data_IF_625335620319
#
_entry.id   IF_625335620319
#
_cell.length_a   1.000
_cell.length_b   1.000
_cell.length_c   1.000
_cell.angle_alpha   90.00
_cell.angle_beta   90.00
_cell.angle_gamma   90.00
#
_symmetry.space_group_name_H-M   'P 1'
#
loop_
_entity.id
_entity.type
_entity.pdbx_description
1 polymer ?
#
# COMPACT_ATOMS: atom_id res chain seq x y z
N UNK A 1 -118.74 30.49 15.56
CA UNK A 1 -118.87 28.88 15.42
C UNK A 1 -117.81 27.81 16.28
N UNK A 2 -118.47 27.28 17.02
CA UNK A 2 -117.56 26.44 18.52
C UNK A 2 -116.33 26.65 18.44
N UNK A 3 -115.20 27.13 19.20
CA UNK A 3 -113.95 26.94 19.18
C UNK A 3 -113.65 25.59 20.35
N UNK A 4 -113.66 24.54 18.94
CA UNK A 4 -112.90 23.00 19.79
C UNK A 4 -112.35 23.20 21.24
N UNK A 5 -112.37 22.49 22.11
CA UNK A 5 -112.23 22.99 23.84
C UNK A 5 -110.93 21.69 23.74
N UNK A 6 -109.47 21.85 24.14
CA UNK A 6 -108.72 20.71 23.79
C UNK A 6 -109.05 19.98 25.00
N UNK A 7 -109.49 18.79 24.68
CA UNK A 7 -109.57 17.17 25.60
C UNK A 7 -108.29 16.72 26.45
N UNK A 8 -108.24 17.79 27.67
CA UNK A 8 -107.97 18.02 28.58
C UNK A 8 -107.65 16.17 29.56
N UNK A 9 -105.92 16.08 29.77
CA UNK A 9 -105.49 14.86 30.38
C UNK A 9 -105.94 14.75 31.63
N UNK A 10 -106.55 13.41 31.79
CA UNK A 10 -107.29 12.29 33.16
C UNK A 10 -106.33 13.44 34.30
N UNK A 11 -107.46 14.35 35.28
CA UNK A 11 -106.67 15.10 36.41
C UNK A 11 -105.68 14.00 37.14
N UNK A 12 -106.09 12.71 37.40
CA UNK A 12 -104.66 11.87 37.61
C UNK A 12 -103.30 11.85 37.63
N UNK A 13 -103.60 11.77 35.87
CA UNK A 13 -102.05 11.73 35.60
C UNK A 13 -101.43 13.16 35.14
N UNK A 14 -102.11 14.55 35.24
CA UNK A 14 -102.29 15.49 35.28
C UNK A 14 -101.22 16.39 36.71
N UNK A 15 -102.06 15.75 37.92
CA UNK A 15 -101.33 15.79 39.23
C UNK A 15 -100.16 14.63 39.15
N UNK A 16 -99.44 14.12 38.88
CA UNK A 16 -98.51 12.90 38.74
C UNK A 16 -97.54 13.54 37.81
N UNK A 17 -97.96 14.24 36.38
CA UNK A 17 -96.62 14.77 36.19
C UNK A 17 -96.42 16.36 37.11
N UNK A 18 -97.06 16.57 37.39
CA UNK A 18 -96.91 17.74 38.40
C UNK A 18 -96.04 17.58 39.83
N UNK A 19 -96.21 16.30 40.17
CA UNK A 19 -95.06 15.80 41.67
C UNK A 19 -94.40 15.48 41.15
N UNK A 20 -94.06 14.52 39.93
CA UNK A 20 -92.78 13.72 39.27
C UNK A 20 -91.73 14.96 38.89
N UNK A 21 -92.76 16.14 38.54
CA UNK A 21 -91.78 17.52 37.58
C UNK A 21 -91.43 17.83 38.83
N UNK A 22 -92.10 18.57 40.41
CA UNK A 22 -91.32 18.65 41.02
C UNK A 22 -90.62 17.97 41.78
N UNK A 23 -90.36 16.58 42.07
CA UNK A 23 -89.49 15.46 42.52
C UNK A 23 -87.81 15.73 42.05
N UNK A 24 -88.24 15.59 40.57
CA UNK A 24 -86.86 15.34 39.75
C UNK A 24 -86.53 16.85 39.23
N UNK A 25 -87.02 17.94 39.41
CA UNK A 25 -86.57 19.22 39.53
C UNK A 25 -87.09 19.79 37.65
N UNK A 26 -87.88 18.80 36.87
CA UNK A 26 -87.51 18.92 35.07
C UNK A 26 -88.97 19.44 34.82
N UNK A 27 -89.01 20.24 33.99
CA UNK A 27 -90.22 20.69 33.31
C UNK A 27 -91.10 19.66 32.68
N UNK A 28 -92.45 20.11 33.03
CA UNK A 28 -93.46 18.82 32.74
C UNK A 28 -93.33 18.35 31.49
N UNK A 29 -93.57 19.12 30.23
CA UNK A 29 -92.98 18.37 29.23
C UNK A 29 -91.81 17.05 29.32
N UNK A 30 -90.74 17.65 29.89
CA UNK A 30 -89.75 16.69 29.69
C UNK A 30 -89.90 15.28 30.31
N UNK A 31 -90.81 15.75 31.45
CA UNK A 31 -91.08 14.48 32.10
C UNK A 31 -91.99 13.43 31.16
N UNK A 32 -93.05 13.99 30.57
CA UNK A 32 -94.13 13.42 29.77
C UNK A 32 -92.77 12.88 28.37
N UNK A 33 -92.12 13.82 27.96
CA UNK A 33 -91.56 13.48 26.56
C UNK A 33 -90.19 11.92 27.17
N UNK A 34 -89.83 12.01 28.39
CA UNK A 34 -88.95 11.05 29.06
C UNK A 34 -89.84 9.82 29.29
N UNK A 35 -91.21 9.87 30.17
CA UNK A 35 -92.25 8.94 29.96
C UNK A 35 -92.43 8.01 28.43
N UNK A 36 -92.76 8.92 27.49
CA UNK A 36 -93.22 8.36 26.60
C UNK A 36 -91.68 7.69 25.86
N UNK A 37 -90.77 8.42 25.80
CA UNK A 37 -89.10 7.65 25.51
C UNK A 37 -88.90 6.41 25.93
N UNK A 38 -89.16 6.47 27.42
CA UNK A 38 -89.05 4.93 28.15
C UNK A 38 -90.33 4.14 27.28
N UNK A 39 -91.56 4.93 27.65
CA UNK A 39 -92.78 3.98 27.22
C UNK A 39 -92.15 3.15 25.68
N UNK A 40 -92.06 3.92 24.88
CA UNK A 40 -91.62 3.72 23.36
C UNK A 40 -90.34 2.38 23.83
N UNK A 41 -89.40 3.06 24.41
CA UNK A 41 -88.03 1.72 24.55
C UNK A 41 -88.80 0.70 25.22
N UNK A 42 -90.13 0.85 25.94
CA UNK A 42 -90.31 -0.34 26.13
C UNK A 42 -91.30 -1.11 25.50
N UNK A 43 -92.22 -0.53 24.77
CA UNK A 43 -92.85 -1.13 23.60
C UNK A 43 -92.31 -1.46 22.47
N UNK A 44 -90.93 -0.94 22.40
CA UNK A 44 -89.74 -1.38 20.97
C UNK A 44 -89.15 -2.59 21.96
N UNK A 45 -88.90 -2.86 23.28
CA UNK A 45 -88.53 -3.98 23.85
C UNK A 45 -89.35 -4.97 23.96
N UNK A 46 -90.52 -4.52 24.00
CA UNK A 46 -91.51 -5.45 23.95
C UNK A 46 -91.59 -6.07 22.35
N UNK A 47 -91.47 -5.81 21.38
CA UNK A 47 -90.78 -6.02 20.11
C UNK A 47 -89.67 -6.97 20.03
N UNK A 48 -88.45 -6.44 21.05
CA UNK A 48 -87.26 -7.06 21.36
C UNK A 48 -87.49 -8.37 22.09
N UNK A 49 -88.49 -9.07 22.21
CA UNK A 49 -88.68 -10.56 22.73
C UNK A 49 -87.23 -11.59 22.57
N UNK A 50 -86.94 -11.23 21.26
CA UNK A 50 -85.38 -12.05 21.04
C UNK A 50 -84.53 -11.92 21.89
N UNK A 51 -84.26 -11.20 22.98
CA UNK A 51 -82.87 -11.05 23.51
C UNK A 51 -83.42 -11.67 25.12
N UNK A 52 -82.51 -12.72 25.71
CA UNK A 52 -83.20 -13.15 26.75
C UNK A 52 -82.53 -12.60 28.16
N UNK A 53 -83.47 -12.66 29.21
CA UNK A 53 -83.10 -11.74 30.49
C UNK A 53 -81.14 -12.01 31.15
N UNK A 54 -80.88 -11.22 31.09
CA UNK A 54 -79.59 -10.44 31.81
C UNK A 54 -79.22 -11.83 32.53
N UNK A 55 -80.36 -12.99 33.57
CA UNK A 55 -79.91 -13.29 34.80
C UNK A 55 -79.89 -15.14 33.60
N UNK A 56 -80.46 -15.02 32.01
CA UNK A 56 -80.06 -16.16 31.30
C UNK A 56 -79.03 -16.33 30.70
N UNK A 57 -78.78 -14.87 30.47
CA UNK A 57 -77.53 -14.88 29.65
C UNK A 57 -75.79 -14.89 30.25
N UNK A 58 -76.39 -14.63 31.71
CA UNK A 58 -75.29 -15.10 32.79
C UNK A 58 -75.15 -16.40 32.99
N UNK A 59 -76.18 -16.93 33.01
CA UNK A 59 -76.38 -18.55 33.24
C UNK A 59 -76.11 -19.52 32.19
N UNK A 60 -76.06 -18.97 30.71
CA UNK A 60 -75.09 -19.54 29.43
C UNK A 60 -73.82 -19.32 29.26
N UNK A 61 -73.10 -17.86 29.82
CA UNK A 61 -72.05 -17.81 29.83
C UNK A 61 -71.43 -18.78 31.50
N UNK A 62 -71.70 -18.95 32.36
CA UNK A 62 -71.76 -19.60 32.99
C UNK A 62 -71.00 -21.06 33.18
N UNK A 63 -72.28 -21.61 32.00
CA UNK A 63 -72.18 -23.03 31.44
C UNK A 63 -70.79 -22.52 30.53
N UNK A 64 -70.57 -22.09 29.28
CA UNK A 64 -69.73 -21.98 28.62
C UNK A 64 -68.65 -21.71 29.03
N UNK A 65 -68.26 -21.45 30.02
CA UNK A 65 -66.82 -21.15 30.78
C UNK A 65 -67.04 -22.59 31.49
N UNK A 66 -67.89 -23.26 32.52
CA UNK A 66 -67.58 -24.70 33.05
C UNK A 66 -67.13 -25.35 31.90
N UNK A 67 -68.00 -25.27 30.52
CA UNK A 67 -67.53 -26.26 29.46
C UNK A 67 -66.39 -25.90 29.37
N UNK A 68 -65.43 -24.84 28.94
CA UNK A 68 -64.24 -24.52 28.66
C UNK A 68 -63.18 -24.80 29.54
N UNK A 69 -63.57 -24.71 30.82
CA UNK A 69 -62.60 -24.92 31.88
C UNK A 69 -62.50 -26.46 31.96
N UNK A 70 -63.69 -27.44 31.65
CA UNK A 70 -63.78 -28.76 31.42
C UNK A 70 -62.76 -29.07 30.49
N UNK A 71 -62.94 -28.68 28.97
CA UNK A 71 -61.67 -28.93 28.06
C UNK A 71 -60.59 -28.84 28.16
N UNK A 72 -60.09 -27.39 28.93
CA UNK A 72 -59.09 -26.86 29.14
C UNK A 72 -58.34 -27.81 30.37
N UNK A 73 -59.17 -28.18 31.10
CA UNK A 73 -58.30 -29.78 31.90
C UNK A 73 -58.14 -30.92 31.78
N UNK A 74 -58.90 -31.21 30.62
CA UNK A 74 -59.12 -32.50 29.56
C UNK A 74 -57.42 -32.13 28.54
N UNK A 75 -57.85 -31.25 27.94
CA UNK A 75 -56.49 -31.05 27.04
C UNK A 75 -55.34 -31.10 27.89
N UNK A 76 -55.28 -30.24 29.07
CA UNK A 76 -53.79 -30.22 29.81
C UNK A 76 -53.55 -31.75 30.39
N UNK A 77 -54.68 -32.71 31.04
CA UNK A 77 -54.40 -33.90 31.07
C UNK A 77 -53.75 -35.02 29.87
N UNK A 78 -54.40 -34.44 28.68
CA UNK A 78 -53.65 -34.79 26.99
C UNK A 78 -52.43 -34.85 27.52
N UNK A 79 -52.00 -33.62 27.21
CA UNK A 79 -50.51 -33.10 26.98
C UNK A 79 -49.76 -33.75 28.44
N UNK A 80 -50.23 -33.57 29.08
CA UNK A 80 -49.32 -34.53 30.79
C UNK A 80 -49.11 -35.87 30.15
N UNK A 81 -50.02 -36.14 29.97
CA UNK A 81 -50.08 -37.92 29.82
C UNK A 81 -49.26 -38.13 28.40
N UNK A 82 -48.79 -37.47 27.93
CA UNK A 82 -48.60 -37.57 25.92
C UNK A 82 -46.93 -36.99 27.09
N UNK A 83 -46.47 -36.32 27.76
CA UNK A 83 -45.23 -36.03 27.73
C UNK A 83 -44.82 -37.08 28.49
N UNK A 84 -45.26 -37.53 29.80
CA UNK A 84 -44.88 -38.50 30.58
C UNK A 84 -44.85 -40.17 29.74
N UNK A 85 -45.44 -40.09 28.27
CA UNK A 85 -45.24 -41.40 27.49
C UNK A 85 -44.03 -40.82 26.90
N UNK A 86 -43.64 -39.42 26.56
CA UNK A 86 -42.55 -39.14 25.64
C UNK A 86 -41.57 -39.66 26.77
N UNK A 87 -41.25 -38.94 27.84
CA UNK A 87 -40.33 -39.14 28.74
C UNK A 87 -39.87 -40.77 29.39
N UNK A 88 -40.44 -41.68 29.37
CA UNK A 88 -40.94 -43.10 29.33
C UNK A 88 -40.11 -43.62 28.31
N UNK A 89 -40.72 -43.64 26.99
CA UNK A 89 -40.21 -43.85 25.71
C UNK A 89 -38.59 -42.92 25.55
N UNK A 90 -38.41 -42.15 25.85
CA UNK A 90 -36.91 -41.58 25.80
C UNK A 90 -36.20 -42.42 26.88
N UNK A 91 -36.75 -42.49 28.22
CA UNK A 91 -35.60 -42.88 29.22
C UNK A 91 -35.80 -44.89 28.70
N UNK A 92 -36.78 -45.31 28.40
CA UNK A 92 -36.69 -46.89 27.68
C UNK A 92 -35.77 -47.01 27.03
N UNK A 93 -35.48 -45.86 26.00
CA UNK A 93 -34.46 -46.33 24.70
C UNK A 93 -32.72 -46.07 24.98
N UNK A 94 -32.34 -45.16 26.80
CA UNK A 94 -31.12 -45.29 26.74
C UNK A 94 -31.13 -44.47 28.30
N UNK A 95 -30.84 -45.41 29.13
CA UNK A 95 -30.58 -44.99 30.55
C UNK A 95 -30.15 -43.85 30.59
N UNK A 96 -30.19 -42.58 31.46
CA UNK A 96 -29.31 -41.03 31.41
C UNK A 96 -27.85 -41.29 31.35
N UNK A 97 -27.14 -42.71 31.80
CA UNK A 97 -25.72 -42.70 32.36
C UNK A 97 -25.73 -43.74 30.69
N UNK A 98 -25.84 -44.10 29.87
CA UNK A 98 -25.74 -44.47 28.71
C UNK A 98 -24.52 -43.92 27.85
N UNK A 99 -23.59 -44.89 27.79
CA UNK A 99 -22.56 -44.11 27.14
C UNK A 99 -22.50 -44.24 25.56
N UNK A 100 -21.77 -44.19 24.66
CA UNK A 100 -21.36 -44.00 23.33
C UNK A 100 -20.10 -44.72 22.97
N UNK A 101 -19.60 -45.93 23.44
CA UNK A 101 -18.35 -46.08 23.11
C UNK A 101 -17.84 -45.84 21.51
N UNK A 102 -18.84 -46.61 21.11
CA UNK A 102 -18.20 -46.52 19.34
C UNK A 102 -18.92 -44.81 18.96
N UNK A 103 -18.89 -43.65 19.39
CA UNK A 103 -18.70 -42.27 19.24
C UNK A 103 -17.48 -41.66 19.96
N UNK A 104 -17.04 -42.60 21.16
CA UNK A 104 -15.48 -41.80 21.92
C UNK A 104 -14.64 -42.58 20.95
N UNK A 105 -14.78 -43.27 20.54
CA UNK A 105 -13.45 -44.07 19.60
C UNK A 105 -13.02 -43.64 18.07
N UNK A 106 -14.26 -43.04 17.79
CA UNK A 106 -14.92 -42.34 16.53
C UNK A 106 -13.91 -40.63 16.70
N UNK A 107 -13.98 -40.24 17.97
CA UNK A 107 -13.43 -39.00 18.81
C UNK A 107 -12.07 -39.55 18.47
N UNK A 108 -11.45 -39.93 18.95
CA UNK A 108 -10.42 -40.69 19.36
C UNK A 108 -9.77 -41.17 18.24
N UNK A 109 -10.48 -41.39 17.11
CA UNK A 109 -9.48 -42.11 15.96
C UNK A 109 -9.26 -40.16 15.50
N UNK A 110 -9.84 -39.68 15.06
CA UNK A 110 -10.27 -38.11 14.32
C UNK A 110 -8.87 -37.32 15.69
N UNK A 111 -9.14 -36.69 16.53
CA UNK A 111 -8.14 -36.75 17.21
C UNK A 111 -6.40 -36.91 17.05
N UNK A 112 -6.12 -38.27 16.76
CA UNK A 112 -5.40 -39.27 16.61
C UNK A 112 -4.69 -38.60 15.42
N UNK A 113 -5.85 -38.91 14.10
CA UNK A 113 -5.29 -38.49 12.80
C UNK A 113 -4.83 -36.94 13.11
N UNK A 114 -5.66 -36.22 13.44
CA UNK A 114 -5.25 -34.52 13.15
C UNK A 114 -4.05 -34.00 14.02
N UNK A 115 -3.87 -35.20 15.24
CA UNK A 115 -2.42 -34.88 15.86
C UNK A 115 -1.12 -35.44 14.78
N UNK A 116 -1.51 -36.30 14.29
CA UNK A 116 -0.66 -36.58 12.83
C UNK A 116 -0.83 -35.93 12.16
N UNK A 117 -1.22 -35.26 11.29
CA UNK A 117 -1.03 -34.34 10.43
C UNK A 117 -0.46 -32.89 10.75
N UNK A 118 -1.10 -32.62 12.27
CA UNK A 118 -0.46 -31.52 12.57
C UNK A 118 1.02 -31.87 12.54
N UNK A 119 1.13 -32.71 13.03
CA UNK A 119 3.07 -33.57 13.42
C UNK A 119 3.75 -33.11 11.53
N UNK A 120 3.02 -33.64 11.33
CA UNK A 120 3.61 -33.61 9.30
C UNK A 120 3.75 -32.11 8.93
N UNK A 121 2.88 -31.36 9.25
CA UNK A 121 2.57 -29.89 8.51
C UNK A 121 3.96 -29.23 9.92
N UNK A 122 4.59 -29.62 10.96
CA UNK A 122 5.46 -28.99 11.78
C UNK A 122 6.54 -29.58 11.38
N UNK A 123 6.77 -30.65 10.97
CA UNK A 123 8.13 -31.38 10.17
C UNK A 123 8.39 -30.84 8.65
N UNK A 124 7.13 -30.45 8.09
CA UNK A 124 7.60 -29.80 6.65
C UNK A 124 7.63 -28.19 7.10
N UNK A 125 6.52 -27.39 7.71
CA UNK A 125 7.44 -26.26 8.13
C UNK A 125 9.01 -26.15 8.37
N UNK A 126 9.43 -26.73 9.49
CA UNK A 126 10.64 -26.50 10.06
C UNK A 126 11.85 -27.44 8.78
N UNK A 127 11.44 -28.07 8.02
CA UNK A 127 12.15 -28.61 6.41
C UNK A 127 11.86 -26.75 5.80
N UNK A 128 10.98 -26.52 5.13
CA UNK A 128 10.90 -25.34 4.59
C UNK A 128 11.88 -23.97 5.27
N UNK A 129 11.48 -23.86 6.58
CA UNK A 129 12.32 -22.80 7.27
C UNK A 129 14.10 -22.95 7.38
N UNK A 130 14.15 -24.14 7.53
CA UNK A 130 16.01 -24.52 7.05
C UNK A 130 16.31 -24.42 5.94
N UNK A 131 15.36 -24.66 4.50
CA UNK A 131 15.98 -24.67 3.68
C UNK A 131 15.92 -23.19 2.58
N UNK A 132 15.13 -22.46 3.23
CA UNK A 132 14.83 -20.66 3.65
C UNK A 132 16.30 -20.13 4.28
N UNK A 133 16.78 -20.04 5.54
CA UNK A 133 17.67 -19.73 6.17
C UNK A 133 19.19 -20.18 5.56
N UNK A 134 19.10 -21.79 5.01
CA UNK A 134 20.23 -22.26 4.53
C UNK A 134 20.73 -21.74 2.92
N UNK A 135 19.56 -21.10 2.26
CA UNK A 135 19.31 -20.67 0.98
C UNK A 135 19.79 -19.41 1.38
N UNK A 136 19.58 -18.54 1.86
CA UNK A 136 19.96 -17.03 1.99
C UNK A 136 21.19 -17.24 2.79
N UNK A 137 21.89 -18.00 2.97
CA UNK A 137 23.25 -17.92 3.64
C UNK A 137 24.25 -18.14 2.26
N UNK A 138 23.35 -18.68 1.58
CA UNK A 138 24.33 -19.50 0.26
C UNK A 138 24.32 -18.15 -0.53
N UNK A 139 23.01 -17.50 -0.85
CA UNK A 139 22.84 -16.32 -1.89
C UNK A 139 24.22 -15.17 -0.80
N UNK A 140 24.30 -14.92 0.04
CA UNK A 140 25.53 -13.84 1.17
C UNK A 140 26.54 -14.51 0.88
N UNK A 141 26.73 -15.66 1.00
CA UNK A 141 27.99 -16.02 0.45
C UNK A 141 28.66 -15.68 -0.72
N UNK A 142 27.53 -16.21 -1.87
CA UNK A 142 27.84 -15.63 -3.09
C UNK A 142 27.49 -14.13 -3.31
N UNK A 143 27.37 -13.13 -2.67
CA UNK A 143 27.29 -11.92 -3.14
C UNK A 143 27.80 -11.45 -2.46
N UNK A 144 28.69 -11.73 -1.62
CA UNK A 144 30.15 -11.44 -1.00
C UNK A 144 31.38 -12.01 -1.56
N UNK A 145 31.23 -13.36 -2.49
CA UNK A 145 32.25 -13.54 -3.24
C UNK A 145 32.04 -12.58 -4.13
N UNK A 146 30.98 -12.50 -4.89
CA UNK A 146 31.13 -11.57 -6.17
C UNK A 146 31.42 -9.79 -5.50
N UNK A 147 30.84 -9.26 -4.99
CA UNK A 147 31.56 -8.10 -4.74
C UNK A 147 33.26 -7.89 -3.96
N UNK A 148 33.78 -8.62 -3.39
CA UNK A 148 35.36 -9.38 -3.19
C UNK A 148 35.87 -9.06 -4.88
N UNK A 149 35.18 -9.77 -5.55
CA UNK A 149 36.15 -10.30 -7.21
C UNK A 149 35.38 -8.96 -7.84
N UNK A 150 34.54 -7.93 -7.73
CA UNK A 150 34.56 -6.76 -8.33
C UNK A 150 35.67 -5.65 -7.66
N UNK A 151 35.64 -5.92 -6.53
CA UNK A 151 36.99 -4.86 -6.03
C UNK A 151 37.85 -5.43 -6.33
N UNK A 152 38.39 -6.45 -6.29
CA UNK A 152 40.04 -6.97 -6.49
C UNK A 152 39.76 -6.48 -8.26
N UNK A 153 38.74 -6.69 -9.02
CA UNK A 153 38.79 -6.38 -10.62
C UNK A 153 39.01 -4.69 -10.62
N UNK A 154 38.38 -3.76 -10.02
CA UNK A 154 38.21 -2.25 -10.19
C UNK A 154 40.20 -2.20 -9.74
N UNK A 155 40.54 -2.84 -8.53
CA UNK A 155 41.79 -2.63 -8.25
C UNK A 155 42.83 -2.98 -9.03
N UNK A 156 43.01 -3.67 -9.95
CA UNK A 156 43.72 -4.09 -10.92
C UNK A 156 43.55 -3.22 -11.90
N UNK A 157 42.11 -3.14 -12.68
CA UNK A 157 42.04 -1.62 -13.94
C UNK A 157 42.86 -0.52 -12.97
N UNK A 158 42.31 0.01 -12.04
CA UNK A 158 43.52 1.66 -11.45
C UNK A 158 44.73 0.88 -12.06
N UNK A 159 45.33 -0.32 -11.40
CA UNK A 159 46.87 -0.19 -11.47
C UNK A 159 47.44 -0.46 -12.63
N UNK A 160 46.33 -1.03 -13.48
CA UNK A 160 46.83 -1.15 -15.15
C UNK A 160 46.23 0.94 -15.69
N UNK A 161 45.19 1.25 -15.53
CA UNK A 161 45.30 2.23 -16.13
C UNK A 161 46.25 3.64 -15.49
N UNK A 162 47.22 3.50 -14.32
CA UNK A 162 48.32 4.33 -13.61
C UNK A 162 49.31 3.61 -14.27
N UNK A 163 49.87 2.66 -14.80
CA UNK A 163 50.76 1.88 -15.61
C UNK A 163 51.10 1.95 -17.20
N UNK A 164 49.15 2.33 -17.34
CA UNK A 164 49.58 3.06 -19.53
C UNK A 164 49.54 4.39 -18.57
N UNK A 165 49.04 5.16 -18.33
CA UNK A 165 49.63 6.73 -17.77
C UNK A 165 50.94 6.87 -17.75
N UNK A 166 51.77 6.02 -16.93
CA UNK A 166 52.81 5.81 -16.79
C UNK A 166 53.71 6.06 -17.98
N UNK A 167 53.88 4.48 -18.57
CA UNK A 167 53.93 4.51 -20.37
C UNK A 167 53.90 5.58 -21.29
N UNK A 168 52.72 5.96 -21.12
CA UNK A 168 52.51 7.16 -21.92
C UNK A 168 53.16 8.24 -21.88
N UNK A 169 53.67 8.45 -20.00
CA UNK A 169 54.75 9.74 -19.94
C UNK A 169 55.99 9.40 -20.45
N UNK A 170 56.48 8.67 -20.19
CA UNK A 170 57.60 8.09 -20.33
C UNK A 170 57.89 7.86 -21.99
N UNK A 171 57.26 7.43 -22.51
CA UNK A 171 56.82 7.96 -24.27
C UNK A 171 56.90 8.81 -24.81
N UNK A 172 56.21 10.11 -24.40
CA UNK A 172 56.17 11.41 -24.39
C UNK A 172 57.65 11.96 -24.24
N UNK A 173 58.20 11.62 -22.87
CA UNK A 173 59.18 12.10 -22.40
C UNK A 173 60.53 11.66 -23.55
N UNK A 174 60.52 10.38 -23.90
CA UNK A 174 61.41 9.90 -24.94
C UNK A 174 61.28 10.38 -26.23
N UNK A 175 60.47 10.71 -26.65
CA UNK A 175 60.00 11.74 -28.22
C UNK A 175 60.19 12.55 -27.96
N UNK A 176 60.08 13.26 -26.92
CA UNK A 176 60.82 14.83 -26.55
C UNK A 176 62.57 14.82 -26.60
N UNK A 177 62.77 13.84 -25.96
CA UNK A 177 64.47 13.89 -26.13
C UNK A 177 64.97 13.62 -27.55
N UNK A 178 64.58 12.88 -27.83
CA UNK A 178 64.44 12.31 -29.76
C UNK A 178 64.49 13.50 -30.62
N UNK A 179 63.55 14.17 -30.06
CA UNK A 179 62.89 15.29 -31.37
C UNK A 179 64.21 16.60 -30.89
N UNK A 180 64.79 16.75 -29.93
CA UNK A 180 65.49 17.53 -29.37
C UNK A 180 66.64 17.35 -29.78
N UNK A 181 67.60 15.83 -29.93
CA UNK A 181 68.40 15.38 -30.63
C UNK A 181 68.76 15.69 -31.97
N UNK A 182 67.68 14.74 -33.06
CA UNK A 182 67.30 16.01 -34.02
C UNK A 182 67.54 17.08 -34.74
N UNK A 183 67.13 17.83 -33.93
CA UNK A 183 67.17 19.39 -34.15
C UNK A 183 68.46 19.50 -33.85
N UNK A 184 69.20 19.29 -33.15
CA UNK A 184 70.54 19.54 -32.93
C UNK A 184 71.30 19.25 -34.11
N UNK A 185 71.28 17.65 -34.35
CA UNK A 185 71.69 16.88 -35.55
C UNK A 185 71.48 17.73 -36.84
N UNK A 186 70.21 18.34 -37.29
CA UNK A 186 69.77 19.02 -38.39
C UNK A 186 70.66 20.21 -38.45
N UNK A 187 70.54 21.41 -37.12
CA UNK A 187 71.38 22.54 -37.07
C UNK A 187 73.17 22.50 -37.03
N UNK A 188 73.90 21.23 -36.68
CA UNK A 188 75.19 21.11 -36.82
C UNK A 188 75.32 20.61 -38.38
N UNK A 189 74.08 19.82 -38.91
CA UNK A 189 74.49 19.49 -41.10
C UNK A 189 74.04 20.66 -41.51
N UNK A 190 73.21 21.00 -41.42
CA UNK A 190 73.26 22.99 -42.02
C UNK A 190 74.12 23.96 -41.79
N UNK A 191 75.10 23.62 -40.68
CA UNK A 191 75.85 24.47 -40.42
C UNK A 191 77.14 23.88 -41.51
N UNK A 192 77.39 22.32 -41.49
CA UNK A 192 78.23 21.86 -42.06
C UNK A 192 78.21 22.51 -43.79
N UNK A 193 76.67 22.00 -43.83
CA UNK A 193 76.72 22.13 -45.44
C UNK A 193 76.72 23.62 -46.02
N UNK A 194 76.81 24.45 -45.09
CA UNK A 194 76.91 25.85 -45.09
C UNK A 194 78.29 26.25 -44.82
N UNK A 195 79.40 25.20 -44.08
CA UNK A 195 80.96 25.17 -43.96
C UNK A 195 81.24 26.54 -42.55
N UNK A 196 80.06 26.66 -41.74
CA UNK A 196 79.53 27.29 -40.38
C UNK A 196 80.27 26.63 -39.36
N UNK A 197 81.52 26.80 -38.74
CA UNK A 197 81.88 26.03 -37.62
C UNK A 197 81.52 27.14 -36.36
N UNK A 198 81.04 28.08 -35.95
CA UNK A 198 80.55 29.23 -35.64
C UNK A 198 79.49 30.34 -36.11
N UNK A 199 78.67 30.53 -35.52
CA UNK A 199 77.90 31.17 -35.27
C UNK A 199 77.79 31.94 -34.20
N UNK A 200 77.26 33.46 -34.21
CA UNK A 200 76.72 34.03 -33.50
C UNK A 200 75.38 33.99 -33.20
N UNK A 201 74.36 33.88 -31.83
CA UNK A 201 72.99 33.86 -31.33
C UNK A 201 72.44 35.05 -31.53
N UNK A 202 71.15 35.28 -32.55
CA UNK A 202 70.34 36.73 -33.00
C UNK A 202 69.98 36.76 -31.81
N UNK A 203 69.35 36.44 -30.58
CA UNK A 203 68.88 36.92 -29.52
C UNK A 203 69.61 38.18 -28.47
N UNK A 204 70.97 37.42 -27.88
CA UNK A 204 71.92 37.92 -27.20
C UNK A 204 73.39 38.10 -28.18
N UNK A 205 73.69 37.95 -29.03
CA UNK A 205 74.56 38.17 -30.03
C UNK A 205 76.10 37.91 -29.50
N UNK A 206 76.24 36.44 -28.84
CA UNK A 206 77.22 35.86 -28.21
C UNK A 206 77.45 34.44 -29.08
N UNK A 207 79.01 34.76 -29.33
CA UNK A 207 79.22 33.56 -29.98
C UNK A 207 78.79 32.34 -29.87
N UNK A 208 78.53 31.25 -30.94
CA UNK A 208 78.40 29.74 -30.70
C UNK A 208 78.96 28.72 -31.17
N UNK A 209 79.72 27.80 -30.88
CA UNK A 209 79.89 26.74 -31.53
C UNK A 209 79.36 25.53 -32.13
N UNK A 210 78.62 25.96 -33.61
CA UNK A 210 77.42 24.82 -33.56
C UNK A 210 77.49 23.29 -33.04
N UNK A 211 78.91 23.17 -33.97
CA UNK A 211 78.98 21.27 -33.72
C UNK A 211 79.65 21.08 -32.07
N UNK A 212 79.04 21.72 -31.22
CA UNK A 212 79.53 21.88 -29.58
C UNK A 212 78.02 21.16 -28.97
N UNK A 213 77.37 21.76 -29.86
CA UNK A 213 75.76 21.91 -29.28
C UNK A 213 75.52 20.43 -28.84
N UNK A 214 75.06 20.59 -27.44
CA UNK A 214 74.00 19.18 -27.41
C UNK A 214 72.73 19.50 -26.75
N UNK A 215 72.24 20.75 -27.30
CA UNK A 215 70.60 21.11 -27.14
C UNK A 215 70.62 22.31 -27.84
N UNK A 216 69.35 22.21 -28.86
CA UNK A 216 69.02 23.40 -29.87
C UNK A 216 68.56 24.93 -29.15
N UNK A 217 69.23 25.21 -28.61
CA UNK A 217 68.97 26.02 -27.69
C UNK A 217 70.94 26.38 -27.32
N UNK A 218 70.43 28.34 -27.34
CA UNK A 218 71.80 29.19 -26.82
C UNK A 218 72.71 28.88 -25.70
N UNK A 219 73.54 28.81 -25.12
CA UNK A 219 74.40 28.04 -23.99
C UNK A 219 74.46 29.20 -23.21
N UNK A 220 74.18 30.00 -23.60
CA UNK A 220 74.11 31.64 -22.81
C UNK A 220 73.33 32.49 -22.27
N UNK A 221 71.82 32.05 -23.04
CA UNK A 221 70.86 33.10 -22.73
C UNK A 221 69.62 31.81 -22.66
N UNK A 222 69.73 30.39 -23.53
CA UNK A 222 68.42 29.71 -23.60
C UNK A 222 67.69 30.10 -24.66
N UNK A 223 67.70 30.71 -25.55
CA UNK A 223 66.77 30.64 -27.11
C UNK A 223 66.45 29.39 -27.44
N UNK A 224 65.88 29.14 -28.10
CA UNK A 224 66.06 27.89 -29.04
C UNK A 224 65.90 28.60 -30.69
N UNK A 225 67.37 27.61 -30.88
CA UNK A 225 67.64 27.89 -32.51
C UNK A 225 66.27 27.42 -33.45
N UNK A 226 66.47 27.43 -34.89
CA UNK A 226 65.58 27.17 -35.90
C UNK A 226 66.38 27.12 -37.16
N UNK A 227 67.81 27.50 -37.19
CA UNK A 227 68.22 27.93 -38.67
C UNK A 227 69.28 28.21 -38.25
N UNK A 228 70.99 28.10 -39.05
CA UNK A 228 71.89 28.69 -38.97
C UNK A 228 72.43 29.46 -40.40
N UNK A 229 71.92 30.47 -40.45
CA UNK A 229 72.32 31.36 -41.98
C UNK A 229 73.96 32.10 -41.82
N UNK A 230 74.26 31.78 -42.93
CA UNK A 230 75.89 31.91 -43.36
C UNK A 230 75.55 33.62 -43.39
N UNK A 231 77.06 34.22 -42.95
CA UNK A 231 77.51 35.26 -42.90
C UNK A 231 77.46 36.00 -44.59
N UNK A 232 77.42 37.33 -44.79
CA UNK A 232 77.22 37.97 -46.07
C UNK A 232 79.06 38.03 -46.62
N UNK A 233 79.25 37.97 -47.77
CA UNK A 233 80.28 37.73 -48.43
C UNK A 233 81.33 39.06 -48.24
N UNK A 234 81.17 39.65 -47.79
CA UNK A 234 81.93 40.90 -47.39
C UNK A 234 82.38 41.12 -45.69
N UNK A 235 81.57 41.33 -44.52
CA UNK A 235 81.67 41.38 -43.20
C UNK A 235 81.08 40.83 -42.06
N UNK A 236 80.24 39.94 -43.10
CA UNK A 236 79.07 39.31 -41.45
C UNK A 236 79.86 38.78 -41.04
N UNK A 237 79.64 37.92 -39.81
CA UNK A 237 79.59 36.94 -39.07
C UNK A 237 78.04 35.67 -39.21
N UNK A 238 78.23 34.59 -39.23
CA UNK A 238 77.20 34.04 -39.58
C UNK A 238 76.40 34.04 -38.33
N UNK A 239 74.81 33.23 -38.30
CA UNK A 239 73.94 33.65 -37.19
C UNK A 239 73.33 32.69 -36.98
N UNK A 240 72.98 32.07 -35.74
CA UNK A 240 71.89 31.15 -35.37
C UNK A 240 70.46 31.79 -34.93
N UNK A 241 69.67 31.57 -35.98
CA UNK A 241 68.39 32.13 -36.08
C UNK A 241 67.91 31.68 -34.68
N UNK A 242 67.25 32.35 -34.35
CA UNK A 242 66.25 32.18 -32.89
C UNK A 242 64.88 32.18 -33.10
N UNK A 243 64.06 31.46 -32.55
CA UNK A 243 62.55 31.42 -32.75
C UNK A 243 61.92 30.28 -31.68
N UNK A 244 60.64 29.89 -31.61
CA UNK A 244 60.01 28.81 -31.60
C UNK A 244 59.48 27.97 -32.39
N UNK A 245 60.59 26.69 -32.34
CA UNK A 245 60.19 25.52 -33.11
C UNK A 245 58.80 25.03 -33.36
N UNK A 246 58.22 25.28 -34.02
CA UNK A 246 56.48 25.17 -34.37
C UNK A 246 56.44 23.24 -33.54
N UNK A 247 55.63 23.59 -32.46
CA UNK A 247 54.94 22.33 -32.46
C UNK A 247 54.80 21.11 -33.15
N UNK A 248 55.49 19.69 -32.91
CA UNK A 248 55.44 19.00 -34.23
C UNK A 248 53.95 19.15 -33.88
N UNK A 249 53.09 18.43 -34.88
CA UNK A 249 51.45 18.53 -35.37
C UNK A 249 51.44 16.56 -34.91
N UNK A 250 51.40 16.72 -33.73
CA UNK A 250 50.92 15.49 -33.12
C UNK A 250 49.30 16.13 -32.61
N UNK A 251 48.57 15.41 -32.70
CA UNK A 251 47.15 15.86 -32.59
C UNK A 251 47.43 15.85 -31.17
N UNK A 252 47.33 17.31 -30.22
CA UNK A 252 46.87 17.22 -28.88
C UNK A 252 45.74 16.42 -28.31
N UNK A 253 45.11 15.47 -28.45
CA UNK A 253 44.08 15.16 -27.92
C UNK A 253 44.19 15.72 -26.53
N UNK A 254 43.65 16.87 -26.75
CA UNK A 254 43.15 17.59 -25.03
C UNK A 254 42.05 16.32 -24.38
N UNK A 255 42.11 15.52 -23.55
CA UNK A 255 41.65 14.94 -22.95
C UNK A 255 40.20 15.40 -22.40
N UNK A 256 39.17 15.11 -23.00
CA UNK A 256 37.75 15.42 -22.53
C UNK A 256 37.66 15.10 -20.81
N UNK A 257 37.02 16.10 -20.29
CA UNK A 257 36.96 15.75 -19.20
C UNK A 257 35.45 14.66 -18.62
N UNK A 258 36.04 13.90 -18.05
CA UNK A 258 35.21 12.32 -17.37
C UNK A 258 33.95 12.99 -16.94
N UNK A 259 33.33 14.04 -16.83
CA UNK A 259 31.97 14.22 -16.64
C UNK A 259 31.28 14.05 -17.56
N UNK A 260 31.27 14.21 -19.15
CA UNK A 260 30.55 14.02 -20.34
C UNK A 260 30.20 12.44 -20.82
N UNK A 261 30.36 11.54 -20.31
CA UNK A 261 31.10 10.08 -20.89
C UNK A 261 29.53 9.17 -19.94
N UNK A 262 29.32 10.03 -18.85
CA UNK A 262 27.89 9.20 -17.73
C UNK A 262 27.12 9.93 -18.32
N UNK A 263 26.75 10.54 -19.32
CA UNK A 263 25.36 11.97 -19.61
C UNK A 263 24.19 11.32 -20.12
N UNK A 264 24.36 10.20 -21.01
CA UNK A 264 22.75 10.01 -21.76
C UNK A 264 23.00 8.72 -21.70
N UNK A 265 22.06 8.44 -20.75
CA UNK A 265 20.59 7.81 -21.03
C UNK A 265 19.46 8.30 -19.52
N UNK A 266 18.90 8.85 -20.12
CA UNK A 266 17.69 9.33 -19.47
C UNK A 266 16.04 8.43 -20.34
#
# INVERSE_FOLDING_TARGET
MEEEQPQSLPTELDRWLDDRAAETGRERGEVLARAVATHRVLTDAEDATDVPPLEQQLAELADRIDELEGETDDRIEDVRDRVVQVMQVAQSRAKADHDHPDLADRIDEVERAEADEIAILRRALASLDRRVEGGFDNYEAVLASLADRADDAEGKLDRLASAVVDLRKRVTELEAADARREAVEELQADANRRNVGTADCENCGKRVHVGLLSEPRCPHCGESFVDVEPGSRFLGSATLVTGDQPALTGESFDPAPAEEVFSDDG
#
